data_IF_420857057394
#
_entry.id   IF_420857057394
#
_cell.length_a   1.000
_cell.length_b   1.000
_cell.length_c   1.000
_cell.angle_alpha   90.00
_cell.angle_beta   90.00
_cell.angle_gamma   90.00
#
_symmetry.space_group_name_H-M   'P 1'
#
loop_
_entity.id
_entity.type
_entity.pdbx_description
1 polymer ?
2 polymer ?
3 non-polymer ?
4 water ?
#
# COMPACT_ATOMS: atom_id res chain seq x y z
N UNK A 16 -25.86 -19.48 -3.71
CA UNK A 16 -26.33 -19.14 -5.05
C UNK A 16 -25.23 -18.44 -5.88
N UNK A 17 -25.34 -17.12 -6.05
CA UNK A 17 -24.32 -16.31 -6.66
C UNK A 17 -23.38 -15.95 -5.52
N UNK A 18 -23.95 -15.71 -4.34
CA UNK A 18 -23.15 -15.45 -3.15
C UNK A 18 -22.05 -16.50 -2.90
N UNK A 19 -22.17 -17.66 -3.53
CA UNK A 19 -21.15 -18.70 -3.49
C UNK A 19 -19.90 -18.32 -4.28
N UNK A 20 -20.11 -17.97 -5.56
CA UNK A 20 -19.06 -17.56 -6.49
C UNK A 20 -18.22 -16.40 -5.91
N UNK A 21 -18.92 -15.48 -5.26
CA UNK A 21 -18.33 -14.31 -4.61
C UNK A 21 -17.62 -14.63 -3.30
N UNK A 22 -18.17 -15.60 -2.58
CA UNK A 22 -17.51 -16.12 -1.39
C UNK A 22 -16.21 -16.79 -1.76
N UNK A 23 -16.21 -17.45 -2.92
CA UNK A 23 -15.03 -18.12 -3.45
C UNK A 23 -13.92 -17.13 -3.84
N UNK A 24 -14.27 -16.15 -4.67
CA UNK A 24 -13.40 -15.07 -5.08
C UNK A 24 -12.70 -14.38 -3.89
N UNK A 25 -13.47 -14.15 -2.83
CA UNK A 25 -12.97 -13.57 -1.60
C UNK A 25 -11.92 -14.42 -0.87
N UNK A 26 -12.03 -15.73 -1.00
CA UNK A 26 -11.11 -16.68 -0.38
C UNK A 26 -9.88 -16.88 -1.26
N UNK A 27 -10.08 -16.91 -2.56
CA UNK A 27 -8.99 -16.94 -3.53
C UNK A 27 -8.06 -15.73 -3.36
N UNK A 28 -8.65 -14.56 -3.20
CA UNK A 28 -7.93 -13.31 -3.03
C UNK A 28 -7.20 -13.24 -1.69
N UNK A 29 -7.87 -13.63 -0.60
CA UNK A 29 -7.22 -13.76 0.71
C UNK A 29 -6.00 -14.69 0.68
N UNK A 30 -6.14 -15.83 0.02
CA UNK A 30 -5.03 -16.78 -0.15
C UNK A 30 -3.89 -16.11 -0.86
N UNK A 31 -4.21 -15.54 -2.01
CA UNK A 31 -3.27 -14.85 -2.85
C UNK A 31 -2.59 -13.70 -2.09
N UNK A 32 -3.39 -13.03 -1.29
CA UNK A 32 -2.92 -11.91 -0.48
C UNK A 32 -1.88 -12.35 0.53
N UNK A 33 -2.19 -13.44 1.23
CA UNK A 33 -1.30 -13.98 2.24
C UNK A 33 0.03 -14.55 1.69
N UNK A 34 -0.03 -15.17 0.53
CA UNK A 34 1.16 -15.63 -0.16
C UNK A 34 2.06 -14.45 -0.57
N UNK A 35 1.42 -13.40 -1.09
CA UNK A 35 2.09 -12.24 -1.67
C UNK A 35 2.70 -11.22 -0.73
N UNK A 36 2.12 -11.07 0.46
CA UNK A 36 2.57 -10.06 1.41
C UNK A 36 3.16 -10.71 2.67
N UNK A 37 4.40 -10.31 3.01
CA UNK A 37 5.09 -10.98 4.10
C UNK A 37 4.48 -10.65 5.48
N UNK A 38 4.16 -9.39 5.71
CA UNK A 38 3.66 -8.91 7.00
C UNK A 38 2.20 -8.47 6.91
N UNK A 39 1.31 -9.28 7.48
CA UNK A 39 -0.13 -9.03 7.45
C UNK A 39 -0.53 -8.06 8.55
N UNK A 40 -1.72 -7.50 8.44
CA UNK A 40 -2.31 -6.73 9.53
C UNK A 40 -2.41 -7.54 10.82
N UNK A 41 -2.72 -8.83 10.70
CA UNK A 41 -2.75 -9.73 11.86
C UNK A 41 -1.48 -9.64 12.73
N UNK A 42 -0.33 -10.04 12.17
CA UNK A 42 0.92 -10.00 12.92
C UNK A 42 1.31 -8.58 13.33
N UNK A 43 1.16 -7.65 12.39
CA UNK A 43 1.45 -6.24 12.63
C UNK A 43 0.74 -5.67 13.85
N UNK A 44 -0.51 -6.05 14.05
CA UNK A 44 -1.28 -5.60 15.23
C UNK A 44 -0.70 -6.27 16.45
N UNK A 45 -0.60 -7.61 16.39
CA UNK A 45 0.02 -8.41 17.44
C UNK A 45 1.34 -7.79 17.95
N UNK A 46 2.23 -7.48 17.01
CA UNK A 46 3.47 -6.75 17.29
C UNK A 46 3.20 -5.38 17.93
N UNK A 47 2.36 -4.57 17.29
CA UNK A 47 2.08 -3.21 17.78
C UNK A 47 1.49 -3.17 19.18
N UNK A 48 0.60 -4.11 19.43
CA UNK A 48 -0.03 -4.32 20.72
C UNK A 48 1.08 -4.74 21.68
N UNK A 49 1.97 -5.58 21.15
CA UNK A 49 3.07 -6.16 21.91
C UNK A 49 2.64 -7.49 22.50
N UNK A 50 1.36 -7.82 22.36
CA UNK A 50 0.79 -9.05 22.87
C UNK A 50 1.16 -10.17 21.94
N UNK A 51 2.46 -10.45 21.84
CA UNK A 51 2.98 -11.50 20.96
C UNK A 51 4.21 -12.13 21.60
N UNK A 52 4.53 -13.32 21.13
CA UNK A 52 5.67 -14.10 21.66
C UNK A 52 7.02 -13.64 21.10
N UNK A 53 7.02 -12.83 20.05
CA UNK A 53 8.29 -12.40 19.44
C UNK A 53 8.92 -11.23 20.18
N UNK A 54 10.22 -11.07 19.92
CA UNK A 54 11.05 -10.00 20.48
C UNK A 54 10.51 -8.66 20.01
N UNK A 55 10.45 -7.68 20.92
CA UNK A 55 9.92 -6.36 20.57
C UNK A 55 10.74 -5.67 19.45
N UNK A 56 10.11 -4.71 18.74
CA UNK A 56 10.84 -3.96 17.74
C UNK A 56 11.78 -2.90 18.32
N UNK A 57 12.91 -2.73 17.66
CA UNK A 57 13.86 -1.70 18.00
C UNK A 57 13.29 -0.31 17.70
N UNK A 58 12.87 0.42 18.73
CA UNK A 58 12.31 1.76 18.55
C UNK A 58 13.35 2.76 17.97
N UNK A 59 12.92 3.59 17.00
CA UNK A 59 13.80 4.63 16.41
C UNK A 59 13.15 6.00 16.59
N UNK A 60 13.55 6.67 17.67
CA UNK A 60 13.01 7.96 18.11
C UNK A 60 13.90 9.16 17.78
N UNK A 61 15.18 8.92 17.44
CA UNK A 61 16.09 10.03 17.05
C UNK A 61 17.29 9.50 16.26
N UNK A 62 18.15 10.42 15.84
CA UNK A 62 19.37 10.08 15.12
C UNK A 62 20.26 9.08 15.84
N UNK A 63 20.35 9.18 17.17
CA UNK A 63 21.11 8.20 17.97
C UNK A 63 20.55 6.78 17.84
N UNK A 64 19.25 6.66 18.11
CA UNK A 64 18.55 5.38 17.98
C UNK A 64 18.70 4.78 16.61
N UNK A 65 18.51 5.64 15.60
CA UNK A 65 18.65 5.25 14.20
C UNK A 65 19.97 4.56 13.94
N UNK A 66 21.05 5.24 14.31
CA UNK A 66 22.42 4.76 14.15
C UNK A 66 22.67 3.44 14.88
N UNK A 67 22.19 3.33 16.11
CA UNK A 67 22.25 2.05 16.86
C UNK A 67 21.40 1.00 16.18
N UNK A 68 20.26 1.42 15.67
CA UNK A 68 19.33 0.56 14.97
C UNK A 68 19.79 0.06 13.62
N UNK A 69 20.65 0.83 12.94
CA UNK A 69 21.22 0.47 11.63
C UNK A 69 21.61 -1.01 11.50
N UNK A 70 22.07 -1.60 12.60
CA UNK A 70 22.45 -3.02 12.61
C UNK A 70 21.27 -4.00 12.40
N UNK A 71 20.09 -3.60 12.87
CA UNK A 71 18.89 -4.45 12.77
C UNK A 71 18.01 -4.09 11.58
N UNK A 72 18.62 -3.51 10.54
CA UNK A 72 17.89 -3.10 9.33
C UNK A 72 18.58 -3.57 8.05
N UNK A 73 17.77 -3.69 7.00
CA UNK A 73 18.25 -4.01 5.66
C UNK A 73 18.99 -2.84 5.00
N UNK A 85 26.07 10.55 2.76
CA UNK A 85 24.62 10.39 2.91
C UNK A 85 24.12 10.86 4.28
N UNK A 86 23.36 11.96 4.30
CA UNK A 86 22.76 12.48 5.54
C UNK A 86 21.53 11.65 5.99
N UNK A 87 21.24 11.69 7.30
CA UNK A 87 20.15 10.90 7.92
C UNK A 87 18.89 10.88 7.05
N UNK A 88 18.32 12.06 6.78
CA UNK A 88 17.02 12.17 6.15
C UNK A 88 17.05 11.46 4.80
N UNK A 89 18.07 11.76 4.01
CA UNK A 89 18.27 11.11 2.70
C UNK A 89 18.54 9.59 2.83
N UNK A 90 19.16 9.14 3.91
CA UNK A 90 19.33 7.70 4.17
C UNK A 90 17.98 7.02 4.37
N UNK A 91 17.17 7.60 5.27
CA UNK A 91 15.81 7.13 5.51
C UNK A 91 15.01 7.00 4.20
N UNK A 92 15.01 8.06 3.41
CA UNK A 92 14.30 8.10 2.13
C UNK A 92 14.75 7.00 1.15
N UNK A 93 16.02 6.60 1.20
CA UNK A 93 16.56 5.53 0.35
C UNK A 93 16.13 4.14 0.82
N UNK A 94 15.95 4.00 2.12
CA UNK A 94 15.41 2.78 2.69
C UNK A 94 13.97 2.69 2.26
N UNK A 95 13.24 3.74 2.58
CA UNK A 95 11.85 3.91 2.17
C UNK A 95 11.66 3.63 0.67
N UNK A 96 12.69 3.95 -0.12
CA UNK A 96 12.70 3.67 -1.55
C UNK A 96 12.86 2.17 -1.84
N UNK A 97 13.88 1.55 -1.25
CA UNK A 97 14.14 0.09 -1.31
C UNK A 97 12.89 -0.72 -1.03
N UNK A 98 12.12 -0.24 -0.04
CA UNK A 98 10.97 -0.96 0.47
C UNK A 98 9.77 -0.86 -0.46
N UNK A 99 9.52 0.35 -0.98
CA UNK A 99 8.48 0.58 -1.94
C UNK A 99 8.61 -0.31 -3.14
N UNK A 100 9.84 -0.47 -3.62
CA UNK A 100 10.10 -1.29 -4.79
C UNK A 100 9.71 -2.75 -4.52
N UNK A 101 10.04 -3.23 -3.34
CA UNK A 101 9.59 -4.53 -2.91
C UNK A 101 8.03 -4.54 -2.83
N UNK A 102 7.42 -3.42 -2.40
CA UNK A 102 5.98 -3.31 -2.33
C UNK A 102 5.35 -3.52 -3.72
N UNK A 103 5.82 -2.72 -4.68
CA UNK A 103 5.41 -2.84 -6.05
C UNK A 103 5.53 -4.28 -6.59
N UNK A 104 6.60 -4.99 -6.25
CA UNK A 104 6.71 -6.40 -6.67
C UNK A 104 5.64 -7.27 -6.00
N UNK A 105 5.47 -7.13 -4.70
CA UNK A 105 4.43 -7.88 -4.00
C UNK A 105 3.01 -7.60 -4.55
N UNK A 106 2.76 -6.34 -4.93
CA UNK A 106 1.47 -5.89 -5.45
C UNK A 106 1.21 -6.39 -6.88
N UNK A 107 2.25 -6.40 -7.71
CA UNK A 107 2.18 -6.89 -9.08
C UNK A 107 1.94 -8.40 -9.07
N UNK A 108 2.61 -9.10 -8.17
CA UNK A 108 2.41 -10.54 -7.99
C UNK A 108 0.97 -10.82 -7.60
N UNK A 109 0.44 -10.00 -6.71
CA UNK A 109 -0.95 -10.12 -6.26
C UNK A 109 -1.92 -9.83 -7.37
N UNK A 110 -1.70 -8.71 -8.07
CA UNK A 110 -2.54 -8.33 -9.23
C UNK A 110 -2.72 -9.50 -10.20
N UNK A 111 -1.62 -10.16 -10.54
CA UNK A 111 -1.63 -11.36 -11.39
C UNK A 111 -2.58 -12.49 -10.97
N UNK A 112 -2.80 -12.61 -9.68
CA UNK A 112 -3.74 -13.58 -9.14
C UNK A 112 -5.18 -13.10 -9.06
N UNK A 113 -5.47 -11.85 -9.44
CA UNK A 113 -6.83 -11.41 -9.52
C UNK A 113 -7.48 -12.05 -10.75
N UNK A 114 -8.50 -12.93 -10.55
CA UNK A 114 -9.15 -13.58 -11.71
C UNK A 114 -9.50 -12.59 -12.82
N UNK A 115 -8.99 -12.84 -14.01
CA UNK A 115 -9.22 -11.97 -15.17
C UNK A 115 -8.16 -10.89 -15.39
N UNK A 116 -7.32 -10.62 -14.38
CA UNK A 116 -6.39 -9.50 -14.51
C UNK A 116 -5.38 -9.68 -15.66
N UNK A 117 -4.79 -10.88 -15.73
CA UNK A 117 -3.76 -11.12 -16.73
C UNK A 117 -4.29 -11.30 -18.16
N UNK A 118 -5.60 -11.58 -18.32
CA UNK A 118 -6.22 -11.63 -19.65
C UNK A 118 -6.34 -10.26 -20.33
N UNK A 119 -6.23 -9.18 -19.58
CA UNK A 119 -6.33 -7.84 -20.15
C UNK A 119 -5.11 -7.51 -21.01
N UNK A 120 -5.31 -6.55 -21.91
CA UNK A 120 -4.23 -5.87 -22.57
C UNK A 120 -3.08 -5.53 -21.59
N UNK A 121 -1.88 -6.01 -21.92
CA UNK A 121 -0.66 -5.72 -21.20
C UNK A 121 -0.41 -4.23 -20.93
N UNK A 122 -0.85 -3.35 -21.83
CA UNK A 122 -0.73 -1.90 -21.60
C UNK A 122 -1.71 -1.40 -20.55
N UNK A 123 -2.83 -2.08 -20.43
CA UNK A 123 -3.80 -1.75 -19.38
C UNK A 123 -3.33 -2.26 -18.02
N UNK A 124 -2.90 -3.52 -17.96
CA UNK A 124 -2.24 -4.06 -16.81
C UNK A 124 -1.23 -3.06 -16.23
N UNK A 125 -0.38 -2.51 -17.09
CA UNK A 125 0.67 -1.56 -16.70
C UNK A 125 0.04 -0.28 -16.17
N UNK A 126 -0.95 0.22 -16.86
CA UNK A 126 -1.63 1.43 -16.39
C UNK A 126 -2.35 1.24 -15.04
N UNK A 127 -3.12 0.16 -14.95
CA UNK A 127 -3.80 -0.19 -13.73
C UNK A 127 -2.86 -0.20 -12.51
N UNK A 128 -1.73 -0.90 -12.66
CA UNK A 128 -0.69 -0.93 -11.65
C UNK A 128 -0.02 0.44 -11.46
N UNK A 129 0.41 1.05 -12.55
CA UNK A 129 1.05 2.36 -12.49
C UNK A 129 0.27 3.32 -11.55
N UNK A 130 -1.06 3.36 -11.71
CA UNK A 130 -1.94 4.23 -10.86
C UNK A 130 -2.38 3.59 -9.54
N UNK A 131 -2.52 2.27 -9.50
CA UNK A 131 -2.93 1.56 -8.32
C UNK A 131 -1.97 1.48 -7.15
N UNK A 132 -0.69 1.29 -7.44
CA UNK A 132 0.28 0.86 -6.41
C UNK A 132 0.40 1.81 -5.22
N UNK A 133 0.41 3.11 -5.46
CA UNK A 133 0.55 4.04 -4.36
C UNK A 133 -0.68 4.10 -3.50
N UNK A 134 -1.86 3.87 -4.09
CA UNK A 134 -3.08 3.76 -3.30
C UNK A 134 -3.02 2.57 -2.38
N UNK A 135 -2.42 1.47 -2.83
CA UNK A 135 -2.35 0.24 -2.07
C UNK A 135 -1.26 0.25 -1.02
N UNK A 136 -0.14 0.91 -1.34
CA UNK A 136 0.92 1.07 -0.36
C UNK A 136 0.40 1.76 0.89
N UNK A 137 -0.46 2.73 0.70
CA UNK A 137 -0.93 3.59 1.78
C UNK A 137 -2.01 2.86 2.53
N UNK A 138 -2.88 2.17 1.80
CA UNK A 138 -3.81 1.24 2.43
C UNK A 138 -3.01 0.30 3.35
N UNK A 139 -1.94 -0.28 2.85
CA UNK A 139 -1.22 -1.28 3.60
C UNK A 139 -0.28 -0.70 4.69
N UNK A 140 0.36 0.44 4.42
CA UNK A 140 1.06 1.16 5.45
C UNK A 140 0.25 1.29 6.69
N UNK A 141 -1.01 1.66 6.52
CA UNK A 141 -1.92 1.84 7.65
C UNK A 141 -2.06 0.57 8.55
N UNK A 142 -2.07 -0.63 8.00
CA UNK A 142 -1.95 -1.83 8.86
C UNK A 142 -0.76 -1.74 9.80
N UNK A 143 0.32 -1.16 9.27
CA UNK A 143 1.57 -0.98 9.99
C UNK A 143 1.71 0.25 10.87
N UNK A 144 0.67 1.07 10.97
CA UNK A 144 0.79 2.32 11.68
C UNK A 144 -0.12 2.45 12.92
N UNK A 145 0.30 3.38 13.76
CA UNK A 145 -0.52 3.83 14.89
C UNK A 145 -0.32 5.34 15.03
N UNK A 146 -0.97 5.92 16.00
CA UNK A 146 -0.87 7.37 16.21
C UNK A 146 0.58 7.81 16.43
N UNK A 147 1.31 6.98 17.15
CA UNK A 147 2.72 7.24 17.50
C UNK A 147 3.82 6.96 16.48
N UNK A 148 3.65 5.95 15.63
CA UNK A 148 4.72 5.53 14.72
C UNK A 148 4.35 4.33 13.84
N UNK A 149 5.36 3.83 13.12
CA UNK A 149 5.18 2.88 12.05
C UNK A 149 6.20 1.76 12.17
N UNK A 150 5.75 0.51 12.13
CA UNK A 150 6.64 -0.63 11.97
C UNK A 150 7.43 -0.63 10.67
N UNK A 151 8.66 -1.14 10.75
CA UNK A 151 9.54 -1.24 9.61
C UNK A 151 10.37 -2.53 9.66
N UNK A 152 11.15 -2.76 8.60
CA UNK A 152 11.95 -3.98 8.41
C UNK A 152 11.21 -5.22 8.92
N UNK A 153 9.97 -5.38 8.42
CA UNK A 153 9.11 -6.53 8.71
C UNK A 153 8.85 -6.66 10.20
N UNK A 154 8.37 -5.56 10.79
CA UNK A 154 8.09 -5.51 12.23
C UNK A 154 9.26 -5.52 13.20
N UNK A 155 10.48 -5.41 12.70
CA UNK A 155 11.68 -5.44 13.54
C UNK A 155 12.07 -4.06 14.07
N UNK A 156 11.70 -3.01 13.35
CA UNK A 156 11.86 -1.62 13.81
C UNK A 156 10.50 -1.01 14.14
N UNK A 157 10.51 0.09 14.88
CA UNK A 157 9.34 0.93 15.03
C UNK A 157 9.81 2.36 14.99
N UNK A 158 9.65 3.00 13.85
CA UNK A 158 10.15 4.36 13.66
C UNK A 158 9.10 5.36 14.07
N UNK A 159 9.41 6.25 15.01
CA UNK A 159 8.38 7.15 15.58
C UNK A 159 7.93 8.27 14.66
N UNK A 160 6.71 8.71 14.89
CA UNK A 160 6.06 9.72 14.09
C UNK A 160 6.65 11.09 14.39
N UNK A 161 6.94 11.30 15.67
CA UNK A 161 7.69 12.45 16.17
C UNK A 161 9.04 12.55 15.44
N UNK A 162 9.78 11.44 15.43
CA UNK A 162 11.06 11.40 14.74
C UNK A 162 10.98 11.73 13.24
N UNK A 163 9.91 11.27 12.57
CA UNK A 163 9.76 11.49 11.12
C UNK A 163 9.40 12.95 10.79
N UNK A 164 8.47 13.53 11.56
CA UNK A 164 8.18 14.97 11.51
C UNK A 164 9.43 15.82 11.64
N UNK A 165 10.27 15.44 12.60
CA UNK A 165 11.47 16.18 12.92
C UNK A 165 12.46 16.30 11.76
N UNK A 166 12.42 15.38 10.80
CA UNK A 166 13.31 15.47 9.64
C UNK A 166 13.15 16.82 8.94
N UNK A 167 14.25 17.30 8.35
CA UNK A 167 14.25 18.62 7.68
C UNK A 167 13.36 18.63 6.43
N UNK A 168 12.84 19.81 6.07
CA UNK A 168 12.05 19.98 4.82
C UNK A 168 12.88 19.49 3.62
N UNK A 169 12.25 18.98 2.55
CA UNK A 169 10.82 18.58 2.51
C UNK A 169 10.44 17.29 3.28
N UNK A 170 11.45 16.57 3.76
CA UNK A 170 11.29 15.21 4.29
C UNK A 170 10.41 15.09 5.54
N UNK A 171 10.26 16.16 6.31
CA UNK A 171 9.45 16.15 7.54
C UNK A 171 7.94 16.09 7.35
N UNK A 172 7.51 16.46 6.13
CA UNK A 172 6.09 16.46 5.76
C UNK A 172 5.73 15.28 4.86
N UNK A 173 6.70 14.40 4.64
CA UNK A 173 6.56 13.31 3.69
C UNK A 173 5.65 12.21 4.22
N UNK A 174 5.89 11.76 5.45
CA UNK A 174 5.10 10.67 6.05
C UNK A 174 3.88 11.12 6.84
N UNK A 175 3.80 12.40 7.17
CA UNK A 175 2.71 12.88 8.04
C UNK A 175 1.27 12.75 7.46
N UNK A 176 1.09 13.07 6.16
CA UNK A 176 -0.24 12.84 5.58
C UNK A 176 -0.72 11.38 5.62
N UNK A 177 0.22 10.43 5.64
CA UNK A 177 -0.06 9.00 5.72
C UNK A 177 -0.43 8.52 7.12
N UNK A 178 0.15 9.14 8.14
CA UNK A 178 -0.33 8.90 9.52
C UNK A 178 -1.76 9.41 9.71
N UNK A 179 -2.08 10.55 9.13
CA UNK A 179 -3.41 11.16 9.25
C UNK A 179 -4.48 10.28 8.60
N UNK A 180 -4.18 9.84 7.38
CA UNK A 180 -4.99 8.85 6.70
C UNK A 180 -5.12 7.56 7.50
N UNK A 181 -3.99 7.04 7.98
CA UNK A 181 -3.98 5.79 8.72
C UNK A 181 -4.91 5.79 9.94
N UNK A 182 -4.93 6.89 10.69
CA UNK A 182 -5.72 6.92 11.96
C UNK A 182 -7.21 6.81 11.68
N UNK A 183 -7.65 7.51 10.64
CA UNK A 183 -9.03 7.37 10.16
C UNK A 183 -9.32 5.96 9.56
N UNK A 184 -8.44 5.47 8.70
CA UNK A 184 -8.71 4.19 8.04
C UNK A 184 -8.68 3.01 9.04
N UNK A 185 -7.77 3.06 10.00
CA UNK A 185 -7.61 1.95 10.94
C UNK A 185 -8.79 1.84 11.88
N UNK A 186 -9.51 2.96 12.05
CA UNK A 186 -10.78 3.01 12.78
C UNK A 186 -11.82 2.01 12.25
N UNK A 187 -12.02 1.98 10.94
CA UNK A 187 -12.92 1.03 10.31
C UNK A 187 -12.63 -0.45 10.69
N UNK A 188 -11.51 -0.72 11.35
CA UNK A 188 -11.24 -2.01 12.01
C UNK A 188 -11.31 -3.16 11.01
N UNK A 189 -10.81 -2.94 9.80
CA UNK A 189 -10.82 -3.96 8.77
C UNK A 189 -9.85 -5.09 9.06
N UNK A 190 -10.10 -6.21 8.40
CA UNK A 190 -9.42 -7.50 8.53
C UNK A 190 -8.53 -7.72 7.28
N UNK A 191 -7.57 -8.62 7.36
CA UNK A 191 -6.81 -9.01 6.20
C UNK A 191 -7.72 -9.50 5.05
N UNK A 192 -8.74 -10.27 5.41
CA UNK A 192 -9.72 -10.79 4.45
C UNK A 192 -10.55 -9.71 3.73
N UNK A 193 -10.82 -8.61 4.43
CA UNK A 193 -11.52 -7.46 3.88
C UNK A 193 -10.61 -6.68 2.97
N UNK A 194 -9.37 -6.47 3.44
CA UNK A 194 -8.34 -5.75 2.71
C UNK A 194 -7.97 -6.45 1.43
N UNK A 195 -7.87 -7.77 1.43
CA UNK A 195 -7.53 -8.53 0.21
C UNK A 195 -8.41 -8.14 -0.96
N UNK A 196 -9.70 -7.97 -0.66
CA UNK A 196 -10.66 -7.60 -1.69
C UNK A 196 -10.64 -6.10 -1.93
N UNK A 197 -10.53 -5.35 -0.84
CA UNK A 197 -10.47 -3.92 -0.95
C UNK A 197 -9.33 -3.50 -1.88
N UNK A 198 -8.14 -4.11 -1.72
CA UNK A 198 -7.02 -3.73 -2.64
C UNK A 198 -7.27 -4.17 -4.10
N UNK A 199 -7.87 -5.35 -4.31
CA UNK A 199 -8.27 -5.77 -5.66
C UNK A 199 -9.18 -4.75 -6.37
N UNK A 200 -10.13 -4.23 -5.61
CA UNK A 200 -11.11 -3.25 -6.14
C UNK A 200 -10.39 -1.99 -6.58
N UNK A 201 -9.38 -1.57 -5.81
CA UNK A 201 -8.58 -0.41 -6.13
C UNK A 201 -7.86 -0.62 -7.43
N UNK A 202 -7.18 -1.79 -7.56
CA UNK A 202 -6.34 -2.04 -8.75
C UNK A 202 -7.19 -1.98 -10.01
N UNK A 203 -8.38 -2.59 -9.93
CA UNK A 203 -9.29 -2.63 -11.06
C UNK A 203 -10.20 -1.43 -11.18
N UNK A 204 -9.60 -0.25 -11.22
CA UNK A 204 -10.34 1.00 -11.35
C UNK A 204 -10.36 1.32 -12.83
N UNK A 205 -11.54 1.22 -13.44
CA UNK A 205 -11.71 1.46 -14.87
C UNK A 205 -11.57 2.91 -15.31
N UNK A 206 -11.21 3.80 -14.38
CA UNK A 206 -11.21 5.25 -14.64
C UNK A 206 -9.83 5.88 -14.50
N UNK A 207 -8.80 5.10 -14.80
CA UNK A 207 -7.43 5.60 -14.81
C UNK A 207 -7.13 6.18 -16.17
N UNK A 208 -6.36 7.29 -16.21
CA UNK A 208 -5.89 7.85 -17.48
C UNK A 208 -5.26 6.84 -18.44
N UNK A 209 -5.78 6.77 -19.66
CA UNK A 209 -5.13 6.06 -20.77
C UNK A 209 -5.44 4.58 -20.92
N UNK A 210 -6.58 4.13 -20.44
CA UNK A 210 -6.94 2.73 -20.65
C UNK A 210 -7.47 2.59 -22.07
N UNK A 211 -7.10 1.47 -22.70
CA UNK A 211 -7.52 1.17 -24.07
C UNK A 211 -8.91 0.57 -24.09
N UNK A 212 -9.16 -0.33 -23.15
CA UNK A 212 -10.40 -1.08 -23.10
C UNK A 212 -10.93 -1.22 -21.64
N UNK A 213 -11.72 -0.23 -21.25
CA UNK A 213 -12.37 -0.14 -19.95
C UNK A 213 -13.42 -1.23 -19.59
N UNK A 214 -14.28 -1.61 -20.52
CA UNK A 214 -15.36 -2.58 -20.22
C UNK A 214 -14.94 -3.84 -19.40
N UNK A 215 -13.99 -4.64 -19.91
CA UNK A 215 -13.60 -5.81 -19.11
C UNK A 215 -13.04 -5.49 -17.73
N UNK A 216 -12.40 -4.33 -17.56
CA UNK A 216 -11.92 -3.89 -16.23
C UNK A 216 -13.13 -3.64 -15.32
N UNK A 217 -14.03 -2.76 -15.76
CA UNK A 217 -15.30 -2.53 -15.04
C UNK A 217 -16.08 -3.82 -14.76
N UNK A 218 -16.01 -4.81 -15.66
CA UNK A 218 -16.70 -6.08 -15.44
C UNK A 218 -16.18 -6.72 -14.18
N UNK A 219 -14.86 -6.80 -14.10
CA UNK A 219 -14.21 -7.42 -12.95
C UNK A 219 -14.47 -6.61 -11.66
N UNK A 220 -14.42 -5.28 -11.77
CA UNK A 220 -14.58 -4.45 -10.57
C UNK A 220 -15.96 -4.66 -9.93
N UNK A 221 -16.97 -4.83 -10.78
CA UNK A 221 -18.33 -5.16 -10.31
C UNK A 221 -18.38 -6.50 -9.56
N UNK A 222 -17.72 -7.50 -10.08
CA UNK A 222 -17.56 -8.68 -9.27
C UNK A 222 -16.90 -8.41 -7.95
N UNK A 223 -15.72 -7.77 -8.01
CA UNK A 223 -14.93 -7.50 -6.79
C UNK A 223 -15.77 -6.68 -5.80
N UNK A 224 -16.46 -5.65 -6.32
CA UNK A 224 -17.34 -4.83 -5.41
C UNK A 224 -18.47 -5.63 -4.74
N UNK A 225 -19.07 -6.58 -5.45
CA UNK A 225 -20.07 -7.49 -4.85
C UNK A 225 -19.47 -8.38 -3.76
N UNK A 226 -18.35 -9.00 -4.09
CA UNK A 226 -17.59 -9.81 -3.12
C UNK A 226 -17.18 -8.97 -1.91
N UNK A 227 -16.79 -7.73 -2.15
CA UNK A 227 -16.40 -6.86 -1.04
C UNK A 227 -17.62 -6.54 -0.19
N UNK A 228 -18.76 -6.28 -0.83
CA UNK A 228 -19.98 -6.02 -0.07
C UNK A 228 -20.42 -7.22 0.78
N UNK A 229 -20.38 -8.42 0.20
CA UNK A 229 -20.78 -9.62 0.89
C UNK A 229 -19.90 -9.81 2.12
N UNK A 230 -18.59 -9.78 1.85
CA UNK A 230 -17.55 -9.91 2.87
C UNK A 230 -17.74 -8.96 4.04
N UNK A 231 -18.12 -7.74 3.80
CA UNK A 231 -18.40 -6.80 4.90
C UNK A 231 -19.69 -7.08 5.70
N UNK A 232 -20.73 -7.53 4.99
CA UNK A 232 -21.93 -8.00 5.66
C UNK A 232 -21.59 -9.19 6.54
N UNK A 233 -20.92 -10.20 5.98
CA UNK A 233 -20.54 -11.42 6.72
C UNK A 233 -19.57 -11.19 7.89
N UNK A 234 -18.42 -10.59 7.60
CA UNK A 234 -17.34 -10.48 8.59
C UNK A 234 -17.62 -9.45 9.70
N UNK A 235 -18.43 -8.44 9.38
CA UNK A 235 -18.86 -7.44 10.37
C UNK A 235 -20.40 -7.28 10.38
N UNK A 236 -21.14 -8.36 10.75
CA UNK A 236 -22.62 -8.32 10.68
C UNK A 236 -23.26 -7.31 11.63
N UNK A 237 -22.56 -6.96 12.70
CA UNK A 237 -22.97 -5.91 13.62
C UNK A 237 -22.77 -4.51 13.03
N UNK A 238 -21.68 -4.31 12.29
CA UNK A 238 -21.40 -3.05 11.63
C UNK A 238 -22.14 -2.97 10.30
N UNK A 239 -22.72 -1.80 10.01
CA UNK A 239 -23.42 -1.54 8.76
C UNK A 239 -22.85 -0.27 8.17
N UNK A 240 -22.80 -0.20 6.85
CA UNK A 240 -22.22 0.97 6.12
C UNK A 240 -20.71 1.04 6.13
N UNK A 241 -20.08 -0.06 6.51
CA UNK A 241 -18.64 -0.15 6.44
C UNK A 241 -18.28 -0.08 4.97
N UNK A 242 -19.08 -0.78 4.16
CA UNK A 242 -19.00 -0.80 2.69
C UNK A 242 -19.01 0.61 2.12
N UNK A 243 -20.00 1.41 2.49
CA UNK A 243 -20.14 2.76 1.97
C UNK A 243 -19.04 3.69 2.51
N UNK A 244 -18.73 3.54 3.80
CA UNK A 244 -17.62 4.31 4.42
C UNK A 244 -16.30 4.08 3.67
N UNK A 245 -16.04 2.80 3.48
CA UNK A 245 -14.89 2.27 2.76
C UNK A 245 -14.75 2.78 1.32
N UNK A 246 -15.86 2.94 0.59
CA UNK A 246 -15.78 3.45 -0.78
C UNK A 246 -15.55 4.95 -0.81
N UNK A 247 -15.95 5.66 0.24
CA UNK A 247 -15.61 7.08 0.37
C UNK A 247 -14.10 7.27 0.47
N UNK A 248 -13.46 6.45 1.31
CA UNK A 248 -11.99 6.42 1.44
C UNK A 248 -11.21 6.17 0.13
N UNK A 249 -11.74 5.35 -0.77
CA UNK A 249 -11.11 5.19 -2.09
C UNK A 249 -10.86 6.50 -2.84
N UNK A 250 -11.69 7.51 -2.61
CA UNK A 250 -11.48 8.84 -3.23
C UNK A 250 -10.42 9.70 -2.48
N UNK A 251 -10.43 9.63 -1.14
CA UNK A 251 -9.38 10.26 -0.32
C UNK A 251 -7.96 9.89 -0.77
N UNK A 252 -7.75 8.61 -1.09
CA UNK A 252 -6.42 8.11 -1.46
C UNK A 252 -5.92 8.80 -2.71
N UNK A 253 -6.73 8.86 -3.76
CA UNK A 253 -6.27 9.49 -5.02
C UNK A 253 -5.71 10.86 -4.74
N UNK A 254 -6.39 11.60 -3.86
CA UNK A 254 -5.91 12.92 -3.43
C UNK A 254 -4.58 12.80 -2.69
N UNK A 255 -4.54 11.91 -1.70
CA UNK A 255 -3.33 11.62 -0.91
C UNK A 255 -2.17 11.19 -1.80
N UNK A 256 -2.47 10.41 -2.84
CA UNK A 256 -1.47 9.96 -3.81
C UNK A 256 -0.98 11.12 -4.69
N UNK A 257 -1.88 12.03 -5.05
CA UNK A 257 -1.53 13.22 -5.82
C UNK A 257 -0.61 14.12 -5.01
N UNK A 258 -1.04 14.41 -3.79
CA UNK A 258 -0.24 15.16 -2.79
C UNK A 258 1.19 14.61 -2.66
N UNK A 259 1.30 13.29 -2.74
CA UNK A 259 2.56 12.55 -2.67
C UNK A 259 3.39 12.73 -3.96
N UNK A 260 2.82 12.40 -5.10
CA UNK A 260 3.52 12.58 -6.39
C UNK A 260 4.07 14.01 -6.53
N UNK A 261 3.30 14.98 -6.04
CA UNK A 261 3.72 16.37 -6.03
C UNK A 261 4.99 16.51 -5.19
N UNK A 262 4.96 15.87 -4.04
CA UNK A 262 6.09 15.90 -3.12
C UNK A 262 7.37 15.28 -3.72
N UNK A 263 7.20 14.23 -4.51
CA UNK A 263 8.32 13.64 -5.22
C UNK A 263 8.92 14.59 -6.24
N UNK A 264 8.09 15.37 -6.92
CA UNK A 264 8.59 16.40 -7.81
C UNK A 264 9.41 17.41 -7.04
N UNK A 265 8.88 17.81 -5.89
CA UNK A 265 9.56 18.77 -5.01
C UNK A 265 10.90 18.21 -4.57
N UNK A 266 10.91 16.93 -4.21
CA UNK A 266 12.12 16.26 -3.75
C UNK A 266 13.08 15.98 -4.91
N UNK A 267 12.52 15.58 -6.05
CA UNK A 267 13.32 15.25 -7.24
C UNK A 267 14.08 16.48 -7.76
N UNK A 268 13.51 17.67 -7.55
CA UNK A 268 14.11 18.94 -7.99
C UNK A 268 15.08 19.59 -6.98
N UNK A 269 14.63 19.81 -5.73
CA UNK A 269 15.45 20.49 -4.70
C UNK A 269 16.63 19.68 -4.15
N UNK A 270 16.65 18.39 -4.50
CA UNK A 270 17.75 17.50 -4.21
C UNK A 270 18.15 16.85 -5.52
N UNK A 271 19.42 17.08 -5.89
CA UNK A 271 20.09 16.40 -7.00
C UNK A 271 21.08 15.39 -6.40
N UNK A 272 21.34 15.53 -5.09
CA UNK A 272 22.18 14.63 -4.30
C UNK A 272 21.67 13.17 -4.32
N UNK A 273 20.36 13.01 -4.51
CA UNK A 273 19.71 11.70 -4.54
C UNK A 273 19.32 11.25 -5.94
N UNK A 274 19.30 9.92 -6.12
CA UNK A 274 18.82 9.27 -7.34
C UNK A 274 17.53 8.51 -7.02
N UNK A 275 16.52 8.65 -7.88
CA UNK A 275 15.25 7.92 -7.77
C UNK A 275 15.35 6.56 -8.45
N UNK A 276 14.71 5.55 -7.88
CA UNK A 276 14.86 4.18 -8.36
C UNK A 276 14.14 4.00 -9.72
N UNK A 277 14.79 3.31 -10.67
CA UNK A 277 14.23 3.11 -12.01
C UNK A 277 12.73 2.75 -12.04
N UNK A 278 12.34 1.67 -11.36
CA UNK A 278 10.94 1.28 -11.20
C UNK A 278 10.03 2.38 -10.68
N UNK A 279 10.52 3.13 -9.71
CA UNK A 279 9.75 4.24 -9.19
C UNK A 279 9.58 5.33 -10.24
N UNK A 280 10.66 5.65 -10.95
CA UNK A 280 10.61 6.58 -12.10
C UNK A 280 9.51 6.22 -13.09
N UNK A 281 9.53 4.96 -13.57
CA UNK A 281 8.47 4.41 -14.43
C UNK A 281 7.06 4.79 -14.01
N UNK A 282 6.79 4.62 -12.73
CA UNK A 282 5.48 4.91 -12.17
C UNK A 282 5.23 6.42 -12.19
N UNK A 283 6.12 7.17 -11.56
CA UNK A 283 5.94 8.64 -11.43
C UNK A 283 5.98 9.47 -12.69
N UNK A 284 6.65 8.99 -13.74
CA UNK A 284 6.72 9.75 -14.99
C UNK A 284 5.37 9.69 -15.67
N UNK A 285 4.84 10.86 -16.05
CA UNK A 285 3.50 10.99 -16.66
C UNK A 285 2.45 10.42 -15.70
N UNK A 286 2.52 10.85 -14.44
CA UNK A 286 1.56 10.45 -13.42
C UNK A 286 1.10 11.69 -12.66
N UNK A 287 -0.20 11.98 -12.74
CA UNK A 287 -0.87 13.07 -11.97
C UNK A 287 -0.01 14.32 -11.68
N UNK B 3 7.72 1.65 -20.02
CA UNK B 3 7.54 0.92 -18.72
C UNK B 3 8.20 -0.45 -18.75
N UNK B 4 9.53 -0.44 -18.93
CA UNK B 4 10.33 -1.66 -19.17
C UNK B 4 10.22 -2.70 -18.05
N UNK B 5 10.50 -2.29 -16.82
CA UNK B 5 10.45 -3.19 -15.65
C UNK B 5 9.03 -3.69 -15.34
N UNK B 6 8.05 -2.78 -15.39
CA UNK B 6 6.65 -3.18 -15.18
C UNK B 6 6.26 -4.32 -16.14
N UNK B 7 6.51 -4.14 -17.44
CA UNK B 7 6.29 -5.20 -18.43
C UNK B 7 6.97 -6.47 -18.00
N UNK B 8 8.23 -6.35 -17.58
CA UNK B 8 9.03 -7.51 -17.17
C UNK B 8 8.36 -8.25 -15.99
N UNK B 9 8.07 -7.49 -14.95
CA UNK B 9 7.35 -7.99 -13.77
C UNK B 9 6.03 -8.64 -14.14
N UNK B 10 5.23 -7.94 -14.94
CA UNK B 10 3.99 -8.54 -15.42
C UNK B 10 4.22 -9.75 -16.29
N UNK B 11 5.27 -9.71 -17.12
CA UNK B 11 5.54 -10.78 -18.07
C UNK B 11 5.94 -12.08 -17.38
N UNK B 12 6.86 -12.00 -16.44
CA UNK B 12 7.18 -13.12 -15.55
C UNK B 12 5.94 -13.94 -15.14
#
# INVERSE_FOLDING_TARGET
GSHMAEISSDIDQLNPESADLRALAKHLYDSYIKSFPLTKAKARAILTGKTTDKSPFVIYDMNSLMMGEDKIKFKHITPLQEQSKEVAIRIFQGCQFRSVEAVQEITEYAKSIPGFVNLDLNDQVTLLKYGVHEIIYTMLASLMNKDGVLISEGQGFMTREFLKSLRKPFGDFMEPKFEFAVKFNALELDDSDLAIFIAVIILSGDRPGLLNVKPIEDIQDNLLQALELQLKLNHPESSQLFAKLLQKMTDLRQIVTEHVQLLQVIKKTETDMSLHPLLQEIYKDLY
ERHKILHRLLQEGSPS
#
